data_IF_137843327825
#
_entry.id   IF_137843327825
#
_cell.length_a   1.000
_cell.length_b   1.000
_cell.length_c   1.000
_cell.angle_alpha   90.00
_cell.angle_beta   90.00
_cell.angle_gamma   90.00
#
_symmetry.space_group_name_H-M   'P 1'
#
loop_
_entity.id
_entity.type
_entity.pdbx_description
1 polymer ?
#
# COMPACT_ATOMS: atom_id res chain seq x y z
N UNK A 1 -12.97 -21.57 -13.70
CA UNK A 1 -12.86 -21.82 -12.18
C UNK A 1 -12.21 -20.65 -11.72
N UNK A 2 -12.76 -19.38 -11.66
CA UNK A 2 -11.56 -18.34 -11.11
C UNK A 2 -11.00 -18.69 -9.87
N UNK A 3 -9.54 -18.51 -9.70
CA UNK A 3 -8.63 -19.40 -8.88
C UNK A 3 -9.15 -18.22 -7.38
N UNK A 4 -9.56 -18.64 -6.66
CA UNK A 4 -8.82 -17.53 -5.43
C UNK A 4 -7.52 -17.09 -5.60
N UNK A 5 -7.55 -15.71 -5.58
CA UNK A 5 -6.16 -15.28 -5.49
C UNK A 5 -5.93 -14.80 -3.80
N UNK A 6 -4.12 -14.51 -3.65
CA UNK A 6 -4.09 -13.99 -2.35
C UNK A 6 -3.83 -12.41 -2.68
N UNK A 7 -3.98 -11.83 -1.71
CA UNK A 7 -3.90 -10.19 -1.98
C UNK A 7 -2.77 -9.91 -1.04
N UNK A 8 -1.91 -8.94 -1.20
CA UNK A 8 -0.28 -8.77 -1.29
C UNK A 8 -0.62 -7.19 -0.96
N UNK A 9 -0.04 -6.44 -0.03
CA UNK A 9 0.37 -5.47 0.72
C UNK A 9 2.04 -5.26 0.45
N UNK A 10 2.67 -4.57 -0.68
CA UNK A 10 3.98 -4.01 -1.30
C UNK A 10 4.02 -2.61 -1.15
N UNK A 11 5.26 -2.27 -0.12
CA UNK A 11 5.32 -1.12 -0.03
C UNK A 11 7.18 -0.92 0.14
N UNK A 12 7.37 -0.63 -1.25
CA UNK A 12 8.82 -0.02 -1.43
C UNK A 12 9.16 0.99 -1.34
N UNK A 13 10.20 1.16 -0.02
CA UNK A 13 10.62 2.56 0.61
C UNK A 13 11.83 2.66 0.37
N UNK A 14 12.17 4.50 -0.45
CA UNK A 14 12.88 4.93 -1.45
C UNK A 14 14.47 4.71 -0.05
N UNK A 15 15.39 4.75 -1.35
CA UNK A 15 16.66 4.97 -0.27
C UNK A 15 16.87 6.50 -0.50
N UNK A 16 17.27 7.02 0.69
CA UNK A 16 17.79 9.00 0.71
C UNK A 16 18.82 8.47 -0.59
N UNK A 17 18.38 10.01 -1.22
CA UNK A 17 19.49 10.46 -2.24
C UNK A 17 19.11 9.24 -3.60
N UNK A 18 17.92 8.97 -3.69
CA UNK A 18 17.34 7.99 -4.59
C UNK A 18 16.49 8.91 -5.54
N UNK A 19 16.11 9.99 -5.54
CA UNK A 19 14.90 11.24 -5.83
C UNK A 19 14.96 11.15 -7.79
N UNK A 20 16.77 11.35 -8.25
CA UNK A 20 16.81 11.32 -9.23
C UNK A 20 16.88 10.06 -10.19
N UNK A 21 17.52 8.80 -9.45
CA UNK A 21 17.44 7.37 -9.82
C UNK A 21 15.91 6.68 -9.90
N UNK A 22 15.23 7.36 -8.97
CA UNK A 22 13.61 7.33 -9.48
C UNK A 22 12.96 7.46 -10.68
N UNK A 23 13.21 9.10 -10.74
CA UNK A 23 12.63 10.02 -12.04
C UNK A 23 13.11 8.99 -13.52
N UNK A 24 14.50 8.75 -13.24
CA UNK A 24 15.15 8.24 -14.18
C UNK A 24 14.54 6.71 -14.66
N UNK A 25 13.82 6.01 -13.81
CA UNK A 25 13.46 4.84 -13.95
C UNK A 25 11.71 4.57 -14.01
N UNK A 26 11.44 5.98 -13.74
CA UNK A 26 9.67 6.08 -13.83
C UNK A 26 9.18 5.17 -15.18
N UNK A 27 8.82 5.31 -16.72
CA UNK A 27 8.46 4.81 -17.35
C UNK A 27 9.14 3.42 -17.15
N UNK A 28 10.23 2.85 -17.08
CA UNK A 28 10.34 1.39 -16.98
C UNK A 28 9.63 1.10 -15.63
N UNK A 29 9.76 1.82 -14.61
CA UNK A 29 8.63 0.94 -13.40
C UNK A 29 7.08 1.48 -13.52
N UNK A 30 5.95 1.92 -14.89
CA UNK A 30 5.32 2.23 -14.85
C UNK A 30 5.06 1.19 -16.04
N UNK A 31 5.86 0.79 -16.52
CA UNK A 31 5.51 -0.57 -17.87
C UNK A 31 5.78 -1.77 -17.30
N UNK A 32 6.60 -2.00 -16.30
CA UNK A 32 6.88 -2.94 -15.25
C UNK A 32 4.99 -3.57 -14.47
N UNK A 33 4.49 -2.10 -13.73
CA UNK A 33 3.63 -2.09 -13.16
C UNK A 33 2.13 -2.62 -14.20
N UNK A 34 2.30 -2.10 -14.88
CA UNK A 34 1.56 -1.76 -16.09
C UNK A 34 0.80 -3.87 -16.83
N UNK A 35 2.05 -4.24 -16.34
CA UNK A 35 2.03 -5.61 -16.68
C UNK A 35 0.46 -6.37 -15.70
N UNK A 36 0.75 -5.40 -14.11
CA UNK A 36 -0.31 -6.38 -13.27
C UNK A 36 -1.88 -5.18 -13.38
N UNK A 37 -1.56 -4.75 -14.36
CA UNK A 37 -2.74 -3.89 -14.20
C UNK A 37 -4.34 -4.63 -14.00
N UNK A 38 -4.72 -5.73 -14.37
CA UNK A 38 -5.88 -6.29 -13.65
C UNK A 38 -5.86 -6.75 -12.51
N UNK A 39 -4.14 -7.13 -12.12
CA UNK A 39 -4.28 -7.49 -10.57
C UNK A 39 -4.43 -6.69 -9.52
N UNK A 40 -3.34 -5.03 -10.00
CA UNK A 40 -3.85 -3.82 -9.15
C UNK A 40 -5.24 -3.68 -8.33
N UNK A 41 -4.87 -3.73 -6.97
CA UNK A 41 -6.08 -3.20 -6.31
C UNK A 41 -6.06 -1.19 -5.87
N UNK A 42 -4.44 -1.41 -5.52
CA UNK A 42 -4.20 0.31 -5.54
C UNK A 42 -2.84 0.24 -5.84
N UNK A 43 -2.49 1.43 -6.20
CA UNK A 43 -0.78 2.05 -6.60
C UNK A 43 -0.93 3.46 -6.21
N UNK A 44 0.08 3.95 -5.75
CA UNK A 44 0.75 5.39 -6.11
C UNK A 44 2.12 5.44 -4.96
N UNK A 45 2.46 6.57 -4.89
CA UNK A 45 3.44 7.34 -4.15
C UNK A 45 3.18 7.26 -2.89
N UNK A 46 3.98 7.28 -2.37
CA UNK A 46 4.35 7.94 -0.76
C UNK A 46 4.81 9.31 -1.02
N UNK A 47 4.76 10.49 -0.31
CA UNK A 47 5.81 11.61 -0.31
C UNK A 47 5.97 11.93 1.12
N UNK A 48 7.00 12.99 1.17
CA UNK A 48 7.48 13.55 2.40
C UNK A 48 6.45 14.57 2.89
N UNK A 49 6.47 15.30 3.55
CA UNK A 49 5.15 16.62 3.94
C UNK A 49 5.14 17.85 3.66
N UNK A 50 6.13 17.51 2.63
CA UNK A 50 6.55 18.79 1.39
C UNK A 50 5.62 18.56 0.26
N UNK A 51 4.90 17.41 -0.07
CA UNK A 51 3.75 16.52 -1.26
C UNK A 51 4.60 16.95 -2.41
N UNK A 52 5.84 17.12 -2.34
CA UNK A 52 7.15 17.35 -3.72
C UNK A 52 7.88 15.55 -3.66
N UNK A 53 8.59 15.54 -2.83
CA UNK A 53 9.73 14.73 -2.47
C UNK A 53 9.19 13.50 -2.54
N UNK A 54 9.13 12.37 -3.09
CA UNK A 54 8.22 11.14 -3.18
C UNK A 54 9.70 10.36 -2.20
N UNK A 55 8.64 9.01 -1.13
CA UNK A 55 9.49 8.25 -0.42
C UNK A 55 9.23 7.06 -0.47
N UNK A 56 8.73 6.46 -1.55
CA UNK A 56 8.32 5.30 -1.58
C UNK A 56 6.66 5.26 -2.23
N UNK A 57 6.73 3.71 -3.01
CA UNK A 57 5.81 3.48 -3.76
C UNK A 57 4.72 2.17 -3.08
N UNK A 58 3.68 2.43 -2.56
CA UNK A 58 2.38 1.39 -2.52
C UNK A 58 2.07 1.06 -3.70
N UNK A 59 2.09 -0.82 -3.41
CA UNK A 59 1.16 -1.58 -4.75
C UNK A 59 0.38 -2.19 -3.41
N UNK A 60 -0.97 -2.77 -4.07
CA UNK A 60 -1.67 -3.92 -3.73
C UNK A 60 -2.31 -4.64 -4.71
N UNK A 61 -2.14 -5.73 -4.52
CA UNK A 61 -2.21 -6.69 -5.69
C UNK A 61 -2.79 -7.73 -5.29
N UNK A 62 -3.13 -8.69 -6.17
CA UNK A 62 -3.78 -9.83 -6.55
C UNK A 62 -3.10 -11.28 -6.87
N UNK A 63 -2.55 -12.11 -6.22
CA UNK A 63 -1.33 -13.16 -6.51
C UNK A 63 -1.62 -14.12 -6.33
N UNK A 64 -1.41 -15.10 -7.19
CA UNK A 64 -1.31 -16.79 -6.77
C UNK A 64 -1.06 -17.00 -5.44
N UNK A 65 0.39 -16.69 -5.08
CA UNK A 65 0.77 -16.80 -3.90
C UNK A 65 2.06 -16.29 -3.21
N UNK A 66 2.54 -16.05 -2.18
CA UNK A 66 3.99 -15.63 -2.03
C UNK A 66 4.97 -15.30 -2.56
N UNK A 67 5.10 -16.60 -3.77
CA UNK A 67 6.52 -16.61 -4.18
C UNK A 67 6.03 -15.41 -5.34
N UNK A 68 4.68 -15.65 -6.56
CA UNK A 68 4.62 -14.46 -7.32
C UNK A 68 5.13 -13.46 -6.37
N UNK A 69 4.38 -13.11 -5.15
CA UNK A 69 4.57 -12.16 -4.58
C UNK A 69 5.58 -11.54 -4.61
N UNK A 70 6.68 -12.00 -3.96
CA UNK A 70 8.15 -11.76 -4.20
C UNK A 70 8.71 -11.50 -5.32
N UNK A 71 8.40 -12.31 -6.51
CA UNK A 71 8.50 -11.66 -7.69
C UNK A 71 8.26 -10.77 -8.07
N UNK A 72 6.87 -9.92 -8.10
CA UNK A 72 6.89 -8.44 -8.32
C UNK A 72 7.48 -8.34 -7.45
N UNK A 73 7.82 -8.21 -6.25
CA UNK A 73 8.20 -6.83 -5.26
C UNK A 73 9.87 -6.72 -5.94
N UNK A 74 10.50 -8.10 -5.91
CA UNK A 74 11.85 -7.80 -6.51
C UNK A 74 12.41 -7.99 -7.63
N UNK A 75 11.91 -8.25 -8.50
CA UNK A 75 11.81 -8.11 -10.16
C UNK A 75 11.74 -6.24 -10.54
N UNK A 76 10.78 -5.84 -9.60
CA UNK A 76 10.93 -4.27 -10.27
C UNK A 76 12.02 -3.55 -10.37
N UNK A 77 11.70 -2.80 -11.52
CA UNK A 77 12.99 -2.06 -12.02
C UNK A 77 13.92 -1.30 -11.10
N UNK A 78 13.04 -0.32 -9.86
CA UNK A 78 13.57 0.23 -9.16
C UNK A 78 14.40 -0.67 -7.90
N UNK A 79 13.82 -1.29 -7.39
CA UNK A 79 14.52 -2.14 -6.69
C UNK A 79 15.83 -2.72 -7.25
N UNK A 80 15.48 -3.55 -8.64
CA UNK A 80 17.44 -3.96 -9.30
C UNK A 80 17.93 -2.92 -9.62
N UNK A 81 17.55 -2.12 -9.79
CA UNK A 81 18.63 -0.99 -9.43
C UNK A 81 19.03 0.21 -8.58
N UNK A 82 18.52 -0.58 -7.25
CA UNK A 82 18.97 -0.08 -5.99
C UNK A 82 18.16 0.92 -5.34
N UNK A 83 17.18 1.91 -6.05
CA UNK A 83 16.54 2.69 -5.82
C UNK A 83 15.74 2.77 -3.78
N UNK A 84 15.84 1.56 -3.57
CA UNK A 84 15.19 1.26 -2.50
C UNK A 84 15.75 0.56 -1.25
N UNK A 85 15.74 1.57 -0.21
CA UNK A 85 16.13 1.08 1.17
C UNK A 85 16.03 -0.65 1.51
N UNK A 86 14.28 -0.23 1.40
CA UNK A 86 13.80 -1.80 1.74
C UNK A 86 12.41 -1.81 1.59
N UNK A 87 11.73 -3.12 1.78
CA UNK A 87 10.63 -3.37 1.36
C UNK A 87 9.61 -3.95 2.28
N UNK A 88 8.29 -3.57 2.26
CA UNK A 88 7.55 -4.12 3.33
C UNK A 88 6.76 -4.81 2.88
N UNK A 89 6.55 -6.25 2.53
CA UNK A 89 5.66 -7.38 1.63
C UNK A 89 5.28 -7.99 2.70
N UNK A 90 4.17 -8.11 2.85
CA UNK A 90 2.86 -8.98 3.85
C UNK A 90 1.43 -9.23 2.70
N UNK A 91 0.96 -10.71 3.16
CA UNK A 91 -0.34 -10.88 2.77
C UNK A 91 -0.97 -10.02 3.08
N UNK A 92 -2.12 -9.65 2.71
CA UNK A 92 -3.25 -8.76 3.20
C UNK A 92 -4.45 -9.34 2.72
N UNK A 93 -5.35 -8.64 3.27
CA UNK A 93 -7.17 -8.81 2.58
C UNK A 93 -7.96 -7.61 2.36
N UNK A 94 -8.13 -7.66 1.41
CA UNK A 94 -9.15 -6.33 0.59
C UNK A 94 -10.53 -6.28 1.68
N UNK A 95 -10.75 -5.73 2.70
CA UNK A 95 -11.98 -5.46 3.41
C UNK A 95 -12.84 -4.66 3.05
N UNK A 96 -12.81 -3.84 2.31
CA UNK A 96 -14.15 -3.00 1.57
C UNK A 96 -14.65 -3.60 0.47
N UNK A 97 -13.86 -4.71 -0.37
CA UNK A 97 -13.69 -5.70 -1.38
C UNK A 97 -14.20 -4.84 -2.92
N UNK A 98 -13.14 -3.42 -2.97
CA UNK A 98 -13.20 -2.66 -4.31
C UNK A 98 -11.80 -1.97 -4.43
N UNK A 99 -11.56 -1.74 -5.66
CA UNK A 99 -9.92 -0.80 -5.84
C UNK A 99 -10.71 0.74 -5.82
N UNK A 100 -8.78 1.20 -5.52
CA UNK A 100 -8.78 2.12 -5.52
C UNK A 100 -9.72 2.68 -6.45
N UNK A 101 -9.74 2.70 -7.65
CA UNK A 101 -10.48 3.41 -8.78
C UNK A 101 -12.22 3.31 -8.43
N UNK A 102 -12.74 2.42 -7.76
CA UNK A 102 -14.19 2.22 -7.59
C UNK A 102 -14.44 3.71 -6.27
N UNK A 103 -13.42 4.03 -5.29
CA UNK A 103 -13.81 5.14 -4.36
C UNK A 103 -14.80 5.84 -4.92
N UNK A 104 -15.06 6.23 -4.12
CA UNK A 104 -16.78 7.17 -4.66
C UNK A 104 -16.30 8.71 -4.11
N UNK A 105 -14.96 8.75 -3.66
CA UNK A 105 -14.49 10.25 -3.57
C UNK A 105 -13.86 10.54 -4.85
N UNK A 106 -13.54 9.71 -6.07
CA UNK A 106 -12.39 10.15 -6.99
C UNK A 106 -10.74 10.13 -7.02
N UNK A 107 -10.16 10.12 -8.24
CA UNK A 107 -8.86 9.95 -8.20
C UNK A 107 -8.33 11.58 -7.50
N UNK A 108 -8.73 12.81 -7.42
CA UNK A 108 -8.92 14.13 -6.94
C UNK A 108 -9.34 14.64 -5.92
N UNK A 109 -9.02 15.83 -5.51
CA UNK A 109 -9.68 16.22 -3.94
C UNK A 109 -9.95 15.83 -2.96
N UNK A 110 -9.31 16.62 -1.59
CA UNK A 110 -8.81 16.18 -0.11
C UNK A 110 -7.25 15.74 -0.43
N UNK A 111 -7.03 15.66 0.69
CA UNK A 111 -5.49 15.10 1.49
C UNK A 111 -5.73 13.75 1.32
N UNK A 112 -4.67 12.40 1.51
CA UNK A 112 -4.71 11.44 1.06
C UNK A 112 -3.65 10.95 1.85
N UNK A 113 -3.87 9.77 2.89
CA UNK A 113 -2.35 9.43 3.31
C UNK A 113 -2.77 7.40 2.90
N UNK A 114 -1.47 7.41 3.16
CA UNK A 114 -0.97 5.67 3.58
C UNK A 114 -1.13 5.84 5.11
N UNK A 115 -2.07 5.23 6.19
CA UNK A 115 -1.95 4.36 7.52
C UNK A 115 -1.28 3.13 7.67
N UNK A 116 -0.40 2.84 8.27
CA UNK A 116 0.39 1.94 8.87
C UNK A 116 0.42 1.65 9.96
N UNK A 117 -0.35 0.67 11.23
CA UNK A 117 -0.33 0.11 12.15
C UNK A 117 0.61 -1.11 12.00
N UNK A 118 1.89 -1.27 13.44
CA UNK A 118 2.02 -2.62 13.17
C UNK A 118 2.50 -3.06 14.67
N UNK A 119 2.38 -4.40 14.45
CA UNK A 119 1.99 -5.01 15.49
C UNK A 119 1.29 -4.71 16.62
N UNK A 120 1.53 -5.38 17.54
CA UNK A 120 2.24 -7.07 18.19
C UNK A 120 1.10 -7.49 17.41
N UNK A 121 2.14 -9.09 17.07
CA UNK A 121 1.41 -10.01 16.73
C UNK A 121 0.27 -10.76 17.14
N UNK A 122 -1.00 -10.99 16.57
CA UNK A 122 -1.90 -11.49 17.70
C UNK A 122 -2.58 -12.76 16.89
N UNK A 123 -3.64 -13.42 17.17
CA UNK A 123 -4.90 -14.07 16.07
C UNK A 123 -5.22 -13.11 15.07
N UNK A 124 -5.47 -13.89 14.10
CA UNK A 124 -6.27 -13.06 12.86
C UNK A 124 -7.70 -12.04 13.58
N UNK A 125 -7.20 -10.93 13.32
CA UNK A 125 -8.40 -9.88 13.65
C UNK A 125 -9.17 -9.26 12.28
N UNK A 126 -10.28 -9.51 12.10
CA UNK A 126 -11.23 -8.88 10.25
C UNK A 126 -12.06 -8.31 10.88
N UNK A 127 -11.87 -7.35 11.72
CA UNK A 127 -12.79 -6.35 12.16
C UNK A 127 -12.73 -5.03 11.48
N UNK A 128 -13.98 -4.69 10.55
CA UNK A 128 -13.63 -3.54 9.83
C UNK A 128 -14.05 -1.87 10.33
N UNK A 129 -13.76 -0.70 10.21
CA UNK A 129 -14.00 0.24 10.94
C UNK A 129 -15.67 0.19 10.58
N UNK A 130 -16.24 1.16 11.33
CA UNK A 130 -17.96 1.17 11.04
C UNK A 130 -18.33 2.16 10.09
N UNK A 131 -17.27 3.01 9.70
CA UNK A 131 -17.28 4.85 8.85
C UNK A 131 -16.05 3.77 7.78
N UNK A 132 -17.18 3.78 6.79
CA UNK A 132 -15.46 3.45 5.42
C UNK A 132 -16.19 4.81 4.48
N UNK A 133 -16.70 5.24 4.41
CA UNK A 133 -16.94 6.39 3.48
C UNK A 133 -15.47 7.59 2.87
N UNK A 134 -14.43 7.36 3.99
CA UNK A 134 -13.01 8.21 3.36
C UNK A 134 -12.25 7.43 2.97
N UNK A 135 -12.39 5.69 3.43
CA UNK A 135 -11.41 4.65 3.30
C UNK A 135 -11.36 4.12 1.58
N UNK A 136 -10.29 4.40 1.03
CA UNK A 136 -9.87 4.13 -0.31
C UNK A 136 -9.56 2.31 -0.19
N UNK A 137 -8.69 2.09 0.86
CA UNK A 137 -8.60 0.70 0.55
C UNK A 137 -8.18 0.50 2.09
N UNK A 138 -8.67 -0.73 2.72
CA UNK A 138 -8.31 -0.94 4.43
C UNK A 138 -8.38 -2.48 4.37
N UNK A 139 -7.12 -2.90 5.12
CA UNK A 139 -7.07 -4.53 5.79
C UNK A 139 -6.14 -4.95 6.43
N UNK A 140 -5.86 -5.90 6.99
CA UNK A 140 -5.04 -7.10 7.94
C UNK A 140 -3.45 -6.78 7.08
N UNK A 141 -2.56 -6.36 7.70
CA UNK A 141 -1.01 -7.29 7.21
C UNK A 141 -1.07 -8.45 8.10
N UNK A 142 -0.59 -9.89 7.56
CA UNK A 142 -0.65 -10.91 7.57
C UNK A 142 0.58 -11.54 7.34
N UNK A 143 0.81 -12.54 7.97
CA UNK A 143 1.39 -13.62 7.72
C UNK A 143 1.36 -14.66 6.55
N UNK A 144 2.36 -15.37 5.52
CA UNK A 144 1.90 -15.87 4.60
C UNK A 144 1.35 -16.99 4.55
N UNK A 145 0.43 -17.26 5.47
CA UNK A 145 -0.54 -18.59 5.49
C UNK A 145 -1.81 -17.41 5.91
N UNK A 146 -1.83 -16.28 6.36
CA UNK A 146 -3.03 -15.97 7.01
C UNK A 146 -3.42 -15.81 8.17
N UNK A 147 -2.54 -16.75 9.13
CA UNK A 147 -2.82 -16.93 10.02
C UNK A 147 -3.02 -16.45 11.30
N UNK A 148 -1.82 -15.36 11.11
CA UNK A 148 -1.07 -14.38 11.99
C UNK A 148 -1.37 -12.72 11.45
N UNK A 149 -2.28 -12.07 12.44
CA UNK A 149 -2.05 -10.78 12.32
C UNK A 149 -1.04 -9.53 12.73
N UNK A 150 -0.45 -8.91 11.80
CA UNK A 150 0.74 -8.22 12.12
C UNK A 150 0.22 -6.98 11.88
N UNK A 151 -0.53 -6.20 11.76
CA UNK A 151 -1.37 -4.66 11.37
C UNK A 151 -2.26 -4.77 10.52
N UNK A 152 -2.36 -3.57 10.37
CA UNK A 152 -3.13 -3.22 9.15
C UNK A 152 -2.51 -2.16 7.95
N UNK A 153 -2.76 -1.98 7.10
CA UNK A 153 -2.76 -1.08 6.03
C UNK A 153 -4.11 -0.72 5.71
N UNK A 154 -4.15 0.80 5.46
CA UNK A 154 -5.40 1.93 4.83
C UNK A 154 -4.91 2.80 3.98
N UNK A 155 -4.98 2.70 3.25
CA UNK A 155 -5.00 4.39 2.14
C UNK A 155 -6.53 4.92 2.41
N UNK A 156 -6.26 6.09 3.22
CA UNK A 156 -7.33 7.32 3.49
C UNK A 156 -7.32 8.68 2.60
N UNK A 157 -8.86 9.38 2.98
CA UNK A 157 -8.93 10.42 2.86
C UNK A 157 -9.44 11.45 3.94
N UNK A 158 -8.31 12.30 4.19
CA UNK A 158 -8.61 12.53 5.44
C UNK A 158 -8.40 14.55 5.52
N UNK A 159 -8.51 15.48 6.19
CA UNK A 159 -8.11 16.40 6.49
C UNK A 159 -6.49 16.80 6.77
N UNK A 160 -6.35 15.30 7.50
CA UNK A 160 -4.50 16.20 7.94
C UNK A 160 -4.35 14.60 8.25
N UNK A 161 -3.27 14.64 8.50
CA UNK A 161 -2.86 13.67 8.91
C UNK A 161 -2.64 13.29 10.42
N UNK A 162 -3.03 13.63 11.67
CA UNK A 162 -4.14 13.05 12.66
C UNK A 162 -5.11 12.65 13.11
N UNK A 163 -6.16 13.45 11.32
CA UNK A 163 -7.02 12.31 11.29
C UNK A 163 -7.13 11.15 10.62
N UNK A 164 -6.16 11.01 9.37
CA UNK A 164 -5.90 9.83 8.70
C UNK A 164 -4.92 8.97 9.97
N UNK A 165 -4.30 9.40 11.18
CA UNK A 165 -4.59 8.40 12.21
C UNK A 165 -4.95 7.92 13.05
N UNK A 166 -6.42 8.33 13.38
CA UNK A 166 -7.55 8.57 14.22
C UNK A 166 -8.08 6.64 13.20
N UNK A 167 -7.99 6.38 12.53
CA UNK A 167 -8.53 5.39 11.51
C UNK A 167 -7.77 4.34 12.17
N UNK A 168 -6.85 4.06 12.83
CA UNK A 168 -6.44 2.86 13.45
C UNK A 168 -6.75 3.62 15.20
N UNK A 169 -7.24 2.65 15.92
CA UNK A 169 -7.04 2.43 17.56
C UNK A 169 -5.41 2.20 18.32
N UNK A 170 -5.19 3.24 18.82
CA UNK A 170 -3.51 3.56 18.90
C UNK A 170 -3.27 2.30 20.14
N UNK A 171 -3.91 1.85 20.82
CA UNK A 171 -3.54 0.72 21.81
C UNK A 171 -3.85 -0.52 21.56
N UNK A 172 -4.05 -0.59 19.97
CA UNK A 172 -3.70 -2.14 19.12
C UNK A 172 -2.54 -2.30 18.38
N UNK A 173 -1.89 -1.45 18.63
CA UNK A 173 -0.58 -1.31 17.80
C UNK A 173 1.09 -0.47 18.39
N UNK A 174 2.04 -1.37 18.23
CA UNK A 174 3.07 -1.52 18.55
C UNK A 174 3.41 0.01 18.12
N UNK A 175 3.30 0.78 16.89
CA UNK A 175 3.76 1.49 16.06
C UNK A 175 2.28 2.31 15.02
N UNK A 176 1.94 3.23 15.00
CA UNK A 176 1.65 4.14 13.58
C UNK A 176 2.31 4.96 12.77
N UNK A 177 2.27 4.45 11.66
CA UNK A 177 2.81 5.61 10.54
C UNK A 177 1.78 6.10 9.71
N UNK A 178 1.96 7.57 9.78
CA UNK A 178 1.02 8.21 8.52
C UNK A 178 1.92 8.52 7.49
N UNK A 179 1.53 8.44 6.17
CA UNK A 179 2.50 9.27 5.27
C UNK A 179 1.55 9.71 4.07
N UNK A 180 2.15 10.89 3.51
CA UNK A 180 1.15 11.66 2.26
C UNK A 180 1.31 10.85 1.15
N UNK A 181 0.12 10.47 0.54
CA UNK A 181 -0.20 8.97 -0.46
C UNK A 181 -1.15 9.79 -1.46
N UNK A 182 -0.62 9.64 -2.84
CA UNK A 182 -1.26 9.93 -3.65
C UNK A 182 -1.66 8.52 -5.03
N UNK A 183 -2.83 8.96 -5.53
CA UNK A 183 -2.91 7.78 -7.11
C UNK A 183 -1.98 8.30 -7.80
N UNK A 184 -1.57 6.85 -7.97
CA UNK A 184 -0.26 6.75 -9.07
C UNK A 184 -0.70 6.06 -10.47
N UNK A 185 0.38 5.93 -11.19
CA UNK A 185 0.05 4.86 -12.49
C UNK A 185 0.18 6.36 -13.66
N UNK A 186 -0.01 5.81 -14.84
CA UNK A 186 -0.43 6.88 -15.93
C UNK A 186 -1.81 6.21 -16.34
N UNK A 187 -1.63 7.39 -17.01
CA UNK A 187 -2.94 7.13 -17.44
C UNK A 187 -3.39 6.56 -19.36
#
# INVERSE_FOLDING_TARGET
VKTVGMEFFCYHRDRPGSVALRYELLEEHWSYMDRYAAELIARGPTFAGDDETPTGSVHIVDLPDPVAARAFAFDEPGYQAGAYRDVLLRRWRNMLGRTMWEFPGGRTGGDRFLVLGLGPEKDTDLAVPPDQDELIAYGPLLSDDGTTWLGTAALVRAPGPDAARAVLAPDQYAGIEVHEWEFGGRR
#
